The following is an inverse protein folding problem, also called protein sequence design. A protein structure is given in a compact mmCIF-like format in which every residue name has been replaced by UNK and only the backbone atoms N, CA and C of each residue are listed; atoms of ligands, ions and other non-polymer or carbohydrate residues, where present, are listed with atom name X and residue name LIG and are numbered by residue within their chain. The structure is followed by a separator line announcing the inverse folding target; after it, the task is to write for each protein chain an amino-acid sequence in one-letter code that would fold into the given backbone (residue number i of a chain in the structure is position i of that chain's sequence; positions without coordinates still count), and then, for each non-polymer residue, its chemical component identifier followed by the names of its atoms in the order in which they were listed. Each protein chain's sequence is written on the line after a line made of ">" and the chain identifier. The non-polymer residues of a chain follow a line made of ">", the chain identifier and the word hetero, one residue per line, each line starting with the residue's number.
data_IF_020126986154
#
_entry.id   IF_020126986154
#
_cell.length_a   1.000
_cell.length_b   1.000
_cell.length_c   1.000
_cell.angle_alpha   90.00
_cell.angle_beta   90.00
_cell.angle_gamma   90.00
#
_symmetry.space_group_name_H-M   'P 1'
#
loop_
_entity.id
_entity.type
_entity.pdbx_description
1 polymer ?
#
# COMPACT_ATOMS: atom_id res chain seq x y z
N UNK A 1 4.70 28.79 24.55
CA UNK A 1 4.85 28.65 23.45
C UNK A 1 4.19 29.72 22.07
N UNK A 2 3.73 30.73 22.44
CA UNK A 2 3.79 31.94 21.45
C UNK A 2 4.77 32.52 20.62
N UNK A 3 5.89 32.73 21.51
CA UNK A 3 7.35 33.11 20.69
C UNK A 3 7.67 32.09 20.15
N UNK A 4 7.98 31.17 20.50
CA UNK A 4 8.84 29.56 19.96
C UNK A 4 7.82 29.90 18.21
N UNK A 5 6.42 29.80 18.25
CA UNK A 5 5.60 29.54 16.85
C UNK A 5 5.79 31.15 16.25
N UNK A 6 5.99 31.91 16.66
CA UNK A 6 6.46 33.48 15.91
C UNK A 6 7.87 33.04 15.47
N UNK A 7 8.64 32.52 15.92
CA UNK A 7 10.29 32.40 15.63
C UNK A 7 10.06 31.18 14.51
N UNK A 8 9.47 30.37 14.70
CA UNK A 8 9.05 29.17 13.46
C UNK A 8 8.39 30.06 12.39
N UNK A 9 7.67 30.52 11.98
CA UNK A 9 6.86 31.61 11.31
C UNK A 9 7.84 32.38 10.43
N UNK A 10 8.74 33.04 11.34
CA UNK A 10 9.46 33.80 10.52
C UNK A 10 10.66 32.89 10.24
N UNK A 11 11.21 31.90 10.45
CA UNK A 11 12.20 30.69 9.74
C UNK A 11 11.84 30.27 8.83
N UNK A 12 10.03 30.34 8.42
CA UNK A 12 9.55 29.44 7.25
C UNK A 12 9.63 30.45 6.53
N UNK A 13 9.27 31.93 6.69
CA UNK A 13 9.01 33.17 5.06
C UNK A 13 10.15 33.21 4.58
N UNK A 14 11.47 33.42 6.13
CA UNK A 14 12.65 33.10 5.50
C UNK A 14 13.40 32.67 4.12
N UNK A 15 12.54 31.44 4.55
CA UNK A 15 12.86 30.29 3.29
C UNK A 15 11.98 30.30 2.68
N UNK A 16 10.97 31.43 2.43
CA UNK A 16 10.29 30.77 1.42
C UNK A 16 8.93 29.92 1.39
N UNK A 17 9.25 29.17 2.14
CA UNK A 17 7.83 27.87 2.77
C UNK A 17 6.80 28.24 3.40
N UNK A 18 5.49 27.75 2.49
CA UNK A 18 4.07 28.45 3.03
C UNK A 18 3.59 27.09 3.26
N UNK A 19 3.33 26.84 4.32
CA UNK A 19 2.73 25.22 4.73
C UNK A 19 1.04 25.59 4.54
N UNK A 20 0.57 24.85 3.83
CA UNK A 20 -0.85 24.62 3.52
C UNK A 20 -1.69 24.69 5.24
N UNK A 21 -2.51 24.81 4.94
CA UNK A 21 -3.21 24.52 6.63
C UNK A 21 -3.33 23.24 7.02
N UNK A 22 -3.25 21.98 6.62
CA UNK A 22 -3.18 20.69 6.98
C UNK A 22 -1.77 20.73 7.11
N UNK A 23 -0.72 20.78 6.93
CA UNK A 23 0.97 21.11 7.60
C UNK A 23 0.92 21.76 8.07
N UNK A 24 0.35 23.21 8.36
CA UNK A 24 0.32 24.06 10.00
C UNK A 24 0.27 23.39 11.11
N UNK A 25 -0.28 21.87 11.01
CA UNK A 25 -1.15 21.04 12.36
C UNK A 25 0.55 20.42 13.05
N UNK A 26 1.07 20.32 12.00
CA UNK A 26 2.61 19.85 12.77
C UNK A 26 3.04 20.97 12.89
N UNK A 27 3.08 21.85 12.35
CA UNK A 27 4.43 23.31 12.80
C UNK A 27 3.99 23.58 14.00
N UNK A 28 2.77 23.97 14.50
CA UNK A 28 2.23 24.79 15.16
C UNK A 28 0.94 23.86 15.93
N UNK A 29 1.84 23.40 16.89
CA UNK A 29 1.02 22.14 17.73
C UNK A 29 -0.44 23.04 18.97
N UNK A 30 -1.15 22.51 18.95
CA UNK A 30 -1.92 22.37 19.95
C UNK A 30 -1.72 22.62 21.53
N UNK A 31 -1.44 21.90 21.47
CA UNK A 31 -1.16 21.22 23.16
C UNK A 31 -0.04 21.57 22.86
N UNK A 32 0.63 22.38 24.59
CA UNK A 32 1.61 23.24 25.17
C UNK A 32 2.80 21.99 25.75
N UNK A 33 2.77 21.00 26.09
CA UNK A 33 3.14 19.67 26.38
C UNK A 33 3.83 18.58 25.46
N UNK A 34 2.80 18.58 24.59
CA UNK A 34 3.01 17.89 23.25
C UNK A 34 4.62 17.54 22.72
N UNK A 35 5.12 16.56 22.91
CA UNK A 35 6.71 15.78 22.16
C UNK A 35 6.45 14.60 21.44
N UNK A 36 5.12 14.57 21.02
CA UNK A 36 4.92 13.21 20.47
C UNK A 36 3.89 13.88 19.27
N UNK A 37 3.90 13.57 18.31
CA UNK A 37 3.35 13.96 16.95
C UNK A 37 3.19 12.70 16.20
N UNK A 38 1.83 12.59 16.15
CA UNK A 38 1.18 11.46 14.54
C UNK A 38 0.52 12.05 13.58
N UNK A 39 1.22 12.34 12.67
CA UNK A 39 0.87 12.89 11.23
C UNK A 39 -0.14 11.59 9.69
N UNK A 40 -0.69 11.33 10.27
CA UNK A 40 -1.97 10.15 9.03
C UNK A 40 -2.39 11.03 8.44
N UNK A 41 -2.00 10.75 7.26
CA UNK A 41 -2.38 11.91 6.21
C UNK A 41 -2.02 10.70 4.96
N UNK A 42 -3.72 11.01 3.69
CA UNK A 42 -3.18 10.78 2.20
C UNK A 42 -2.11 11.10 1.49
N UNK A 43 -1.99 10.15 0.22
CA UNK A 43 -1.05 9.97 -0.50
C UNK A 43 -0.65 11.47 -1.01
N UNK A 44 0.19 12.36 -1.09
CA UNK A 44 0.39 13.51 -1.38
C UNK A 44 0.04 14.63 -0.61
N UNK A 45 -0.46 14.59 0.46
CA UNK A 45 -0.18 15.36 1.21
C UNK A 45 0.99 16.48 1.28
N UNK A 46 1.87 16.03 1.78
CA UNK A 46 3.38 16.91 1.83
C UNK A 46 3.70 16.50 3.23
N UNK A 47 3.41 15.31 3.61
CA UNK A 47 4.13 14.74 4.76
C UNK A 47 5.48 15.00 5.31
N UNK A 48 6.02 14.64 3.72
CA UNK A 48 7.43 14.33 3.99
C UNK A 48 8.43 15.83 3.72
N UNK A 49 7.46 16.60 3.55
CA UNK A 49 8.07 18.06 2.79
C UNK A 49 8.09 19.12 4.14
N UNK A 50 6.48 18.59 4.82
CA UNK A 50 6.25 19.54 6.51
C UNK A 50 7.59 18.97 7.31
N UNK A 51 7.61 17.57 7.26
CA UNK A 51 8.50 17.00 8.26
C UNK A 51 10.35 17.40 8.13
N UNK A 52 10.71 17.77 6.55
CA UNK A 52 12.14 17.91 6.32
C UNK A 52 12.06 19.59 6.78
N UNK A 53 10.57 20.49 6.70
CA UNK A 53 10.61 21.87 6.86
C UNK A 53 11.20 22.12 8.36
N UNK A 54 10.10 21.19 9.08
CA UNK A 54 10.39 20.73 10.53
C UNK A 54 11.69 21.04 11.64
N UNK A 55 12.58 19.79 10.38
CA UNK A 55 13.79 19.40 10.54
C UNK A 55 14.76 20.69 10.21
N UNK A 56 14.34 21.75 9.75
CA UNK A 56 15.42 22.64 8.98
C UNK A 56 15.37 23.86 10.64
N UNK A 57 13.97 23.95 10.88
CA UNK A 57 13.67 24.72 12.07
C UNK A 57 15.07 24.13 13.16
N UNK A 58 14.72 23.03 13.38
CA UNK A 58 15.81 22.60 14.56
C UNK A 58 16.99 22.48 13.92
N UNK A 59 17.66 22.53 12.83
CA UNK A 59 18.68 22.40 12.26
C UNK A 59 19.38 24.04 12.71
N UNK A 60 18.43 25.11 12.35
CA UNK A 60 18.59 26.16 12.65
C UNK A 60 18.84 26.53 13.71
N UNK A 61 18.59 26.25 15.60
CA UNK A 61 19.21 26.10 16.45
C UNK A 61 20.58 25.29 16.86
N UNK A 62 21.05 26.30 17.83
CA UNK A 62 22.34 25.58 18.71
C UNK A 62 22.34 23.91 19.19
N UNK A 63 23.42 23.27 18.64
CA UNK A 63 23.71 22.11 19.49
C UNK A 63 22.21 20.92 19.24
N UNK A 64 21.75 21.44 18.65
CA UNK A 64 20.43 19.99 18.15
C UNK A 64 20.78 18.98 17.81
N UNK A 65 20.48 17.54 17.86
CA UNK A 65 20.64 16.41 17.26
C UNK A 65 19.64 15.60 16.38
N UNK A 66 19.00 16.11 15.31
CA UNK A 66 18.18 15.85 14.36
C UNK A 66 18.49 14.09 13.70
N UNK A 67 17.70 13.10 13.76
CA UNK A 67 17.15 12.23 13.22
C UNK A 67 15.85 11.99 11.98
N UNK A 68 16.91 11.95 10.75
CA UNK A 68 15.28 11.63 9.75
C UNK A 68 15.11 10.25 9.62
N UNK A 69 14.54 9.38 9.82
CA UNK A 69 13.99 7.71 9.69
C UNK A 69 13.61 7.55 8.67
N UNK A 70 13.39 6.64 7.89
CA UNK A 70 13.01 6.29 6.78
C UNK A 70 13.22 4.44 7.10
N UNK A 71 11.94 3.69 6.53
CA UNK A 71 11.96 2.45 6.28
C UNK A 71 13.67 1.57 6.22
N UNK A 72 13.70 2.05 5.32
CA UNK A 72 15.20 1.91 4.38
C UNK A 72 16.04 3.67 4.05
N UNK A 73 17.22 3.44 3.53
CA UNK A 73 17.64 4.18 3.45
C UNK A 73 17.52 5.68 2.11
N UNK A 74 17.13 4.65 1.23
CA UNK A 74 16.57 4.95 0.14
C UNK A 74 14.99 5.82 0.26
N UNK A 75 14.36 5.65 1.72
CA UNK A 75 13.05 6.11 2.18
C UNK A 75 13.62 7.83 3.28
N UNK A 76 14.23 7.27 3.65
CA UNK A 76 14.81 8.28 4.74
C UNK A 76 15.68 9.22 3.63
N UNK A 77 16.62 8.93 2.71
CA UNK A 77 17.11 10.20 1.72
C UNK A 77 15.83 11.35 0.80
N UNK A 78 15.04 10.42 0.73
CA UNK A 78 13.59 11.87 0.15
C UNK A 78 13.52 12.94 1.34
N UNK A 79 13.43 13.09 2.41
CA UNK A 79 12.71 13.29 4.00
C UNK A 79 14.65 14.41 3.30
N UNK A 80 16.10 13.38 3.38
CA UNK A 80 17.11 14.41 3.53
C UNK A 80 17.34 15.09 2.39
N UNK A 81 17.06 15.10 1.53
CA UNK A 81 17.53 15.83 0.40
C UNK A 81 16.71 16.87 0.35
N UNK A 82 14.91 16.91 0.62
CA UNK A 82 14.69 18.23 0.90
C UNK A 82 15.51 19.27 2.02
N UNK A 83 15.65 18.57 2.87
CA UNK A 83 16.96 19.42 4.17
C UNK A 83 18.28 19.82 3.49
N UNK A 84 18.69 18.79 2.77
CA UNK A 84 20.09 18.95 2.07
C UNK A 84 20.03 20.36 1.01
N UNK A 85 18.64 20.09 0.61
CA UNK A 85 18.94 21.09 -0.92
C UNK A 85 18.69 22.76 -0.18
N UNK A 86 17.47 22.73 1.01
CA UNK A 86 17.32 23.88 1.71
C UNK A 86 18.26 24.44 2.33
N UNK A 87 19.06 23.25 3.54
CA UNK A 87 20.40 23.83 4.24
C UNK A 87 22.05 24.01 3.47
N UNK A 88 22.30 22.84 2.91
CA UNK A 88 23.49 23.10 2.43
C UNK A 88 23.62 23.82 1.14
N UNK A 89 22.83 23.58 0.23
CA UNK A 89 22.27 24.47 -0.99
C UNK A 89 22.03 25.61 -1.12
N UNK A 90 20.82 26.21 -0.07
CA UNK A 90 20.67 26.97 0.14
C UNK A 90 21.48 27.95 1.02
N UNK A 91 22.34 27.45 2.31
CA UNK A 91 22.71 28.17 3.08
C UNK A 91 24.18 27.67 3.00
N UNK A 92 25.26 27.41 1.88
CA UNK A 92 26.72 27.06 2.42
C UNK A 92 27.51 27.46 3.19
N UNK A 93 27.61 28.26 3.43
CA UNK A 93 28.10 29.57 4.79
C UNK A 93 28.05 28.70 6.41
N UNK A 94 27.08 28.03 6.24
CA UNK A 94 26.11 27.55 7.71
C UNK A 94 27.35 25.96 8.16
N UNK A 95 27.74 25.89 6.96
CA UNK A 95 28.19 24.35 7.04
C UNK A 95 29.41 24.14 7.27
N UNK A 96 29.80 22.76 8.53
CA UNK A 96 31.30 22.20 8.62
C UNK A 96 30.84 21.65 7.92
N UNK A 97 30.35 21.01 7.73
CA UNK A 97 30.72 18.85 7.09
C UNK A 97 29.13 19.17 6.44
N UNK A 98 29.52 18.19 5.04
CA UNK A 98 27.88 17.91 4.59
C UNK A 98 28.74 16.91 4.08
N UNK A 99 28.18 15.47 3.91
CA UNK A 99 28.20 14.54 3.07
C UNK A 99 26.60 13.82 2.37
N UNK A 100 26.06 13.79 1.37
CA UNK A 100 24.85 13.36 1.21
C UNK A 100 25.38 11.77 1.11
N UNK A 101 26.56 11.07 0.62
CA UNK A 101 26.96 9.31 1.09
C UNK A 101 26.49 9.09 2.28
N UNK A 102 26.92 9.98 3.22
CA UNK A 102 27.10 9.49 4.79
C UNK A 102 25.65 9.92 5.64
N UNK A 103 24.77 10.83 4.27
CA UNK A 103 23.90 11.76 4.80
C UNK A 103 23.79 12.13 6.39
N UNK A 104 24.65 12.79 6.45
CA UNK A 104 25.50 13.61 7.61
C UNK A 104 25.53 14.91 7.14
N UNK A 105 24.85 16.06 8.20
CA UNK A 105 25.28 17.52 8.14
C UNK A 105 25.66 18.14 9.65
N UNK A 106 26.85 19.20 9.41
CA UNK A 106 26.99 19.41 10.62
C UNK A 106 27.31 20.64 10.44
N UNK A 107 26.35 21.76 11.30
CA UNK A 107 26.46 23.44 11.42
C UNK A 107 27.53 23.68 11.93
N UNK A 108 27.77 25.27 11.96
CA UNK A 108 28.72 25.84 12.48
C UNK A 108 28.23 26.19 14.00
N UNK A 109 27.23 25.89 14.39
CA UNK A 109 26.86 25.77 15.65
C UNK A 109 26.02 24.54 16.65
N UNK A 110 27.37 23.77 16.18
CA UNK A 110 27.27 22.40 16.44
C UNK A 110 25.81 21.32 16.30
N UNK A 111 25.32 22.29 15.72
CA UNK A 111 23.97 21.24 15.49
C UNK A 111 24.23 19.98 14.06
N UNK A 112 23.33 19.03 14.32
CA UNK A 112 23.75 17.62 13.62
C UNK A 112 22.79 17.27 13.10
N UNK A 113 22.52 17.12 11.70
CA UNK A 113 21.48 16.07 11.08
C UNK A 113 21.91 15.01 10.15
N UNK A 114 21.17 13.72 10.62
CA UNK A 114 21.51 12.45 9.74
C UNK A 114 20.53 11.68 9.59
N UNK A 115 20.10 11.29 8.49
CA UNK A 115 19.52 10.49 7.72
C UNK A 115 20.25 8.48 8.60
N UNK A 116 18.80 7.89 9.02
CA UNK A 116 18.86 6.79 9.45
C UNK A 116 18.05 5.73 8.50
N UNK A 117 18.19 4.21 8.82
CA UNK A 117 17.25 3.44 8.63
C UNK A 117 16.79 2.48 9.40
N UNK A 118 15.39 2.09 9.31
CA UNK A 118 14.56 1.13 10.53
C UNK A 118 15.33 0.05 10.41
N UNK A 119 15.60 -0.88 9.39
CA UNK A 119 16.16 -2.01 8.41
C UNK A 119 17.62 -1.91 9.08
N UNK A 120 18.26 -1.39 9.60
CA UNK A 120 19.61 -1.26 10.26
C UNK A 120 19.38 -0.59 11.96
N UNK A 121 18.86 -1.55 12.63
CA UNK A 121 18.71 -1.26 14.16
C UNK A 121 20.00 -1.10 14.91
N UNK A 122 20.76 -1.41 14.68
CA UNK A 122 22.50 -1.34 15.34
C UNK A 122 23.02 0.05 15.00
N UNK A 123 22.44 0.72 14.02
CA UNK A 123 22.62 2.12 13.85
C UNK A 123 21.94 2.96 14.68
N UNK A 124 20.87 2.85 15.44
CA UNK A 124 19.56 3.58 15.96
C UNK A 124 20.05 3.93 17.14
N UNK A 125 21.48 3.46 18.09
CA UNK A 125 21.90 3.77 19.71
C UNK A 125 22.37 4.48 19.63
N UNK A 126 22.61 4.60 20.87
CA UNK A 126 24.08 5.70 21.27
C UNK A 126 24.18 7.05 21.50
N UNK A 127 22.64 7.85 21.07
CA UNK A 127 22.42 9.19 21.38
C UNK A 127 21.82 9.84 21.76
N UNK A 128 21.35 11.03 21.96
CA UNK A 128 20.31 11.91 22.68
C UNK A 128 20.07 12.48 21.72
N UNK A 129 18.98 12.90 21.29
CA UNK A 129 17.62 13.71 20.19
C UNK A 129 16.95 14.48 20.81
N UNK A 130 17.14 15.57 20.02
CA UNK A 130 16.27 16.82 20.18
C UNK A 130 15.45 16.46 19.15
N UNK A 131 15.45 15.80 18.22
CA UNK A 131 13.81 15.81 16.88
C UNK A 131 14.18 14.33 15.92
N UNK A 132 13.54 13.63 16.56
CA UNK A 132 13.33 12.36 16.01
C UNK A 132 11.87 12.47 14.87
N UNK A 133 12.22 12.14 13.66
CA UNK A 133 11.29 12.42 12.66
C UNK A 133 11.35 10.84 12.12
N UNK A 134 10.20 10.26 12.04
CA UNK A 134 9.79 8.78 11.60
C UNK A 134 9.05 9.04 10.12
N UNK A 135 9.37 8.69 9.16
CA UNK A 135 8.98 8.49 7.75
C UNK A 135 7.91 7.45 7.53
N UNK A 136 6.83 7.06 6.65
CA UNK A 136 6.29 5.76 6.39
C UNK A 136 6.13 4.98 8.07
N UNK A 137 6.08 5.65 9.26
CA UNK A 137 5.76 5.10 10.68
C UNK A 137 4.70 3.66 10.36
N UNK A 138 3.99 3.77 9.80
CA UNK A 138 3.52 2.69 9.99
C UNK A 138 3.73 1.05 9.24
N UNK A 139 4.70 1.33 8.42
CA UNK A 139 5.41 0.01 7.73
C UNK A 139 7.17 -0.13 8.86
N UNK A 140 7.46 0.83 9.58
CA UNK A 140 8.49 0.08 10.88
C UNK A 140 7.54 -0.38 11.81
N UNK A 141 8.78 -1.51 12.11
CA UNK A 141 8.38 -2.68 13.27
C UNK A 141 8.73 -1.93 14.75
N UNK A 142 7.02 -1.96 15.28
CA UNK A 142 6.62 -1.96 16.76
C UNK A 142 8.00 -1.48 17.64
N UNK A 143 9.24 -2.81 17.65
CA UNK A 143 9.90 -2.48 18.23
C UNK A 143 11.39 -1.82 18.09
N UNK A 144 11.20 -1.27 17.01
CA UNK A 144 11.92 -0.25 16.50
C UNK A 144 12.06 1.04 17.35
N UNK A 145 10.61 1.16 17.15
CA UNK A 145 10.10 1.92 18.11
C UNK A 145 10.51 1.73 19.88
N UNK A 146 10.04 0.83 20.14
CA UNK A 146 9.89 0.49 21.74
C UNK A 146 11.63 0.17 22.32
N UNK A 147 12.44 -0.42 21.54
CA UNK A 147 13.46 -0.49 22.10
C UNK A 147 14.77 0.35 21.36
N UNK A 148 15.00 0.77 20.65
CA UNK A 148 15.81 1.60 19.86
C UNK A 148 15.58 3.22 19.51
N UNK A 149 14.31 3.71 19.52
CA UNK A 149 14.19 5.07 18.81
C UNK A 149 13.61 5.46 20.33
N UNK A 150 12.82 5.23 21.12
CA UNK A 150 11.96 5.69 22.12
C UNK A 150 13.42 6.07 23.23
N UNK A 151 14.12 5.36 23.24
CA UNK A 151 14.97 5.69 24.38
C UNK A 151 16.10 6.66 23.98
N UNK A 152 16.15 7.29 22.62
CA UNK A 152 17.12 8.35 22.46
C UNK A 152 16.40 9.50 22.71
N UNK A 153 15.57 9.67 22.90
CA UNK A 153 14.56 10.95 23.61
C UNK A 153 14.63 11.50 25.19
N UNK A 154 15.00 10.39 25.60
CA UNK A 154 15.02 10.29 27.32
C UNK A 154 16.07 11.82 27.68
N UNK A 155 17.24 11.64 27.15
CA UNK A 155 17.89 12.39 27.45
C UNK A 155 18.28 14.00 27.31
N UNK A 156 17.53 14.45 26.01
CA UNK A 156 17.44 15.61 25.68
C UNK A 156 15.73 15.90 25.84
N UNK A 157 15.22 15.36 26.21
CA UNK A 157 13.16 15.33 26.71
C UNK A 157 13.02 15.98 24.70
N UNK A 158 13.87 15.15 23.94
CA UNK A 158 13.42 15.56 22.39
C UNK A 158 11.88 14.95 22.02
N UNK A 159 11.50 15.80 20.81
CA UNK A 159 10.17 15.53 20.10
C UNK A 159 10.48 14.25 19.44
N UNK A 160 9.16 13.40 18.63
CA UNK A 160 9.21 12.55 18.34
C UNK A 160 8.15 12.85 16.80
N UNK A 161 8.02 12.84 15.49
CA UNK A 161 7.12 13.08 14.93
C UNK A 161 7.03 11.81 13.42
N UNK A 162 6.09 10.92 14.38
CA UNK A 162 5.50 9.84 13.25
C UNK A 162 4.81 10.45 11.78
N UNK A 163 4.88 10.48 10.74
CA UNK A 163 4.14 10.47 9.44
C UNK A 163 4.00 9.01 8.70
N UNK A 164 2.53 9.11 8.14
CA UNK A 164 2.90 8.17 7.15
C UNK A 164 1.59 8.06 6.70
N UNK A 165 1.23 6.70 5.99
CA UNK A 165 -0.47 7.01 5.09
C UNK A 165 -0.97 5.88 6.69
N UNK A 166 -2.42 5.58 6.76
CA UNK A 166 -2.43 4.46 7.12
C UNK A 166 -2.57 3.21 7.01
N UNK A 167 -1.92 2.07 7.49
CA UNK A 167 -2.26 0.70 7.73
C UNK A 167 -2.70 -0.17 7.69
N UNK A 168 -3.88 -0.23 7.97
CA UNK A 168 -4.77 -1.22 8.81
C UNK A 168 -4.93 -0.39 10.28
N UNK A 169 -4.95 -1.05 11.55
CA UNK A 169 -5.12 -0.73 12.78
C UNK A 169 -4.05 -1.71 13.13
N UNK A 170 -2.88 -0.88 13.19
CA UNK A 170 -1.16 -1.21 13.34
C UNK A 170 -0.96 -0.34 14.53
N UNK A 171 0.26 -0.14 15.12
CA UNK A 171 1.10 0.41 16.56
C UNK A 171 0.70 1.93 15.98
N UNK A 172 1.11 2.15 14.83
CA UNK A 172 0.87 3.77 14.93
C UNK A 172 -0.73 3.92 14.88
N UNK A 173 -2.02 3.15 14.81
CA UNK A 173 -2.88 3.67 15.31
C UNK A 173 -3.23 3.63 16.46
N UNK A 174 -2.08 3.12 17.39
CA UNK A 174 -2.43 2.74 18.91
C UNK A 174 -1.55 4.43 19.56
N UNK A 175 -0.54 4.71 18.75
CA UNK A 175 -0.07 6.56 19.27
C UNK A 175 -1.24 7.14 18.44
N UNK A 176 -1.46 6.84 17.00
CA UNK A 176 -2.65 7.96 17.12
C UNK A 176 -3.76 8.51 17.93
N UNK A 177 -4.23 6.90 18.84
CA UNK A 177 -5.17 7.13 20.05
C UNK A 177 -4.46 7.87 21.03
N UNK A 178 -3.49 7.92 21.44
CA UNK A 178 -2.64 8.43 22.55
C UNK A 178 -2.92 9.67 22.18
N UNK A 179 -2.23 10.53 20.56
CA UNK A 179 -3.10 11.88 20.85
C UNK A 179 -4.45 12.27 21.08
N UNK A 180 -5.74 12.06 21.32
CA UNK A 180 -6.85 12.24 21.55
C UNK A 180 -7.02 12.08 23.34
N UNK A 181 -6.00 11.49 24.10
CA UNK A 181 -6.26 10.56 25.41
C UNK A 181 -4.67 11.16 26.38
N UNK A 182 -3.74 11.44 25.88
CA UNK A 182 -2.59 12.03 26.74
C UNK A 182 -2.03 13.33 26.59
N UNK A 183 -1.37 13.79 26.88
CA UNK A 183 -1.40 15.63 26.61
C UNK A 183 0.06 15.59 26.06
N UNK A 184 1.29 14.75 26.52
CA UNK A 184 2.63 14.44 25.81
C UNK A 184 2.40 14.04 24.24
N UNK A 185 1.14 13.42 23.52
CA UNK A 185 0.96 13.34 22.40
C UNK A 185 -0.26 14.24 22.23
N UNK A 186 -0.23 14.49 20.56
CA UNK A 186 -0.91 15.30 19.39
C UNK A 186 -0.93 14.49 18.05
N UNK A 187 -2.37 13.91 18.04
CA UNK A 187 -2.53 13.26 16.21
C UNK A 187 -3.35 14.09 15.62
N UNK A 188 -3.15 13.72 13.96
CA UNK A 188 -3.21 14.75 13.40
C UNK A 188 -4.02 13.59 11.88
N UNK A 189 -5.23 13.67 11.40
CA UNK A 189 -5.41 13.17 10.60
C UNK A 189 -5.84 13.99 9.26
N UNK A 190 -5.59 13.91 8.22
CA UNK A 190 -6.04 14.35 7.02
C UNK A 190 -5.72 13.54 5.74
N UNK A 191 -6.85 14.15 4.48
CA UNK A 191 -6.98 13.61 3.23
C UNK A 191 -5.68 13.94 2.97
N UNK A 192 -5.93 13.27 1.22
CA UNK A 192 -5.16 13.87 0.30
C UNK A 192 -5.28 15.28 -0.44
N UNK A 193 -6.62 15.62 -0.59
CA UNK A 193 -7.39 16.68 -1.28
C UNK A 193 -7.47 18.03 -0.25
N UNK A 194 -6.92 17.97 1.25
CA UNK A 194 -6.70 19.04 2.25
C UNK A 194 -5.23 19.63 1.73
N UNK A 195 -4.27 19.13 0.69
CA UNK A 195 -3.35 19.86 -0.15
C UNK A 195 -3.91 20.90 -1.31
N UNK A 196 -4.43 21.57 -0.93
CA UNK A 196 -4.66 22.43 -2.29
C UNK A 196 -3.63 22.99 -2.75
N UNK A 197 -2.19 22.75 -3.34
CA UNK A 197 -1.61 22.63 -4.00
C UNK A 197 -0.83 21.69 -4.79
N UNK A 198 -1.74 20.23 -4.22
CA UNK A 198 -1.67 18.85 -5.17
C UNK A 198 -3.09 19.08 -5.96
N UNK A 199 -4.15 19.38 -4.77
CA UNK A 199 -5.03 18.62 -5.41
C UNK A 199 -5.95 20.23 -5.41
N UNK A 200 -6.08 21.27 -6.36
CA UNK A 200 -6.86 22.46 -6.53
C UNK A 200 -8.44 22.61 -6.29
N UNK A 201 -8.99 21.32 -6.79
CA UNK A 201 -9.90 21.14 -7.42
C UNK A 201 -10.63 19.98 -5.89
N UNK A 202 -10.02 19.68 -4.73
CA UNK A 202 -10.33 19.13 -3.47
C UNK A 202 -10.36 17.50 -4.05
N UNK A 203 -11.66 16.94 -3.64
CA UNK A 203 -12.41 15.98 -3.96
C UNK A 203 -12.95 15.61 -5.47
N UNK A 204 -12.57 16.94 -6.07
CA UNK A 204 -13.29 16.73 -7.88
C UNK A 204 -11.66 16.86 -8.60
N UNK A 205 -11.12 16.79 -8.01
CA UNK A 205 -9.22 16.82 -8.94
C UNK A 205 -9.66 15.43 -9.77
N UNK A 206 -9.19 15.69 -10.78
CA UNK A 206 -9.28 14.73 -12.12
C UNK A 206 -8.15 13.16 -11.79
N UNK A 207 -7.46 13.63 -10.77
CA UNK A 207 -6.58 12.38 -10.39
C UNK A 207 -7.61 11.47 -9.11
N UNK A 208 -7.94 12.40 -8.32
CA UNK A 208 -8.43 11.34 -7.63
C UNK A 208 -9.71 10.95 -7.70
N UNK A 209 -10.54 11.34 -8.85
CA UNK A 209 -11.85 11.05 -9.85
C UNK A 209 -11.33 9.51 -10.10
N UNK A 210 -10.46 9.83 -10.96
CA UNK A 210 -9.60 8.45 -11.48
C UNK A 210 -9.41 7.24 -10.65
N UNK A 211 -8.62 8.00 -9.46
CA UNK A 211 -8.47 6.82 -8.54
C UNK A 211 -9.09 6.30 -7.98
N UNK A 212 -10.36 6.88 -7.35
CA UNK A 212 -11.80 6.32 -7.07
C UNK A 212 -12.05 5.52 -7.92
N UNK A 213 -12.68 5.39 -9.17
CA UNK A 213 -12.45 4.65 -9.67
C UNK A 213 -11.97 3.39 -10.61
N UNK A 214 -10.77 3.80 -10.45
CA UNK A 214 -9.44 2.22 -10.14
C UNK A 214 -9.25 1.46 -9.37
N UNK A 215 -9.78 1.84 -7.90
CA UNK A 215 -9.45 1.54 -6.66
C UNK A 215 -10.78 0.49 -5.90
N UNK A 216 -10.64 -0.39 -5.53
CA UNK A 216 -11.36 -0.11 -4.30
C UNK A 216 -11.62 0.78 -3.33
N UNK A 217 -13.08 0.68 -2.77
CA UNK A 217 -13.54 1.96 -1.49
C UNK A 217 -12.34 1.95 -0.70
N UNK A 218 -12.23 1.00 0.32
CA UNK A 218 -11.11 0.51 1.49
C UNK A 218 -9.94 0.86 1.08
N UNK A 219 -9.27 0.56 -0.09
CA UNK A 219 -8.28 1.20 -0.53
C UNK A 219 -7.54 2.81 -0.86
N UNK A 220 -8.98 3.09 -1.38
CA UNK A 220 -8.93 4.73 -1.44
C UNK A 220 -9.38 5.49 -0.61
N UNK A 221 -10.00 5.21 0.65
CA UNK A 221 -10.01 5.52 1.82
C UNK A 221 -8.90 5.79 2.43
N UNK A 222 -7.82 4.59 2.62
CA UNK A 222 -6.84 4.23 3.42
C UNK A 222 -5.75 5.08 2.73
N UNK A 223 -5.69 5.05 0.70
CA UNK A 223 -4.31 5.52 0.70
C UNK A 223 -4.84 7.37 0.32
N UNK A 224 -5.97 7.69 0.25
CA UNK A 224 -5.88 8.97 -0.22
C UNK A 224 -7.26 9.77 1.28
N UNK A 225 -7.92 9.20 1.34
CA UNK A 225 -9.01 9.63 2.79
C UNK A 225 -8.30 9.57 3.76
N UNK A 226 -6.70 8.94 3.74
CA UNK A 226 -6.23 8.75 5.37
C UNK A 226 -7.25 7.62 6.79
N UNK A 227 -8.07 7.33 6.25
CA UNK A 227 -9.06 6.22 6.99
C UNK A 227 -8.16 5.36 7.27
N UNK A 228 -8.32 4.97 8.89
CA UNK A 228 -8.03 3.83 9.58
C UNK A 228 -8.69 2.55 8.91
N UNK A 229 -8.56 1.68 7.92
CA UNK A 229 -9.42 0.84 7.67
C UNK A 229 -8.87 -0.88 7.60
N UNK A 230 -9.68 -1.42 8.01
CA UNK A 230 -9.72 -3.20 8.44
C UNK A 230 -10.06 -3.87 7.44
N UNK A 231 -9.07 -4.81 7.14
CA UNK A 231 -9.89 -5.57 6.10
C UNK A 231 -10.05 -7.13 7.02
N UNK A 232 -11.30 -7.00 7.50
CA UNK A 232 -12.12 -7.86 8.72
C UNK A 232 -13.02 -8.58 7.46
N UNK A 233 -13.34 -9.50 7.68
CA UNK A 233 -14.40 -10.49 7.55
C UNK A 233 -14.14 -10.75 6.08
N UNK A 234 -14.85 -10.43 4.88
CA UNK A 234 -14.84 -11.16 3.52
C UNK A 234 -14.10 -10.23 2.98
N UNK A 235 -13.14 -11.03 2.24
CA UNK A 235 -12.01 -10.60 0.62
C UNK A 235 -12.56 -9.87 0.01
N UNK A 236 -13.75 -9.95 -0.22
CA UNK A 236 -14.53 -9.69 -1.57
C UNK A 236 -15.91 -8.67 -1.20
N UNK A 237 -15.98 -8.24 -1.69
CA UNK A 237 -17.18 -6.98 -1.51
C UNK A 237 -18.37 -7.48 -2.45
N UNK A 238 -18.59 -9.00 -2.50
CA UNK A 238 -19.07 -9.31 -3.47
C UNK A 238 -20.68 -9.79 -2.98
N UNK A 239 -21.73 -9.58 -3.55
CA UNK A 239 -23.10 -9.53 -3.32
C UNK A 239 -23.44 -10.25 -5.11
N UNK A 240 -24.04 -12.22 -4.19
CA UNK A 240 -25.02 -12.56 -5.28
C UNK A 240 -26.08 -11.93 -6.11
N UNK A 241 -26.93 -11.23 -5.45
CA UNK A 241 -28.09 -10.57 -5.54
C UNK A 241 -27.77 -9.51 -6.84
N UNK A 242 -26.39 -8.87 -6.56
CA UNK A 242 -26.11 -7.67 -7.71
C UNK A 242 -25.03 -8.31 -8.85
N UNK A 243 -24.03 -9.51 -8.50
CA UNK A 243 -23.20 -9.60 -9.23
C UNK A 243 -23.43 -11.32 -10.19
N UNK A 244 -24.39 -11.95 -9.68
CA UNK A 244 -24.86 -13.55 -10.67
C UNK A 244 -25.97 -12.85 -11.24
N UNK A 245 -26.38 -13.49 -12.97
CA UNK A 245 -26.96 -12.54 -13.59
C UNK A 245 -26.93 -13.99 -14.70
N UNK A 246 -27.61 -13.90 -15.89
CA UNK A 246 -27.74 -14.72 -17.17
C UNK A 246 -26.53 -13.79 -18.03
N UNK A 247 -25.48 -14.41 -18.27
CA UNK A 247 -24.48 -14.31 -18.92
C UNK A 247 -23.59 -15.18 -19.66
N UNK A 248 -24.70 -15.90 -20.93
CA UNK A 248 -23.80 -17.15 -21.54
C UNK A 248 -22.61 -16.74 -22.26
N UNK A 249 -21.78 -18.11 -22.81
CA UNK A 249 -21.49 -17.82 -23.90
C UNK A 249 -21.27 -16.74 -25.02
N UNK A 250 -20.30 -16.06 -25.15
CA UNK A 250 -20.76 -15.11 -26.76
C UNK A 250 -19.45 -15.38 -27.27
N UNK A 251 -19.59 -15.80 -28.79
CA UNK A 251 -18.29 -16.37 -29.46
C UNK A 251 -17.69 -15.31 -30.37
N UNK A 252 -18.21 -13.71 -30.11
CA UNK A 252 -18.01 -12.33 -30.67
C UNK A 252 -17.31 -11.75 -29.43
N UNK A 253 -17.10 -12.34 -28.00
CA UNK A 253 -15.81 -11.88 -27.32
C UNK A 253 -15.02 -12.66 -27.06
N UNK A 254 -13.95 -11.86 -26.58
CA UNK A 254 -12.81 -12.45 -26.10
C UNK A 254 -12.70 -13.54 -25.15
N UNK A 255 -12.36 -14.92 -25.01
CA UNK A 255 -12.79 -15.96 -23.87
C UNK A 255 -11.60 -15.98 -23.54
N UNK A 256 -11.01 -15.72 -22.31
CA UNK A 256 -9.94 -16.72 -21.15
C UNK A 256 -10.15 -17.81 -20.34
N UNK A 257 -8.90 -18.22 -20.28
CA UNK A 257 -8.98 -19.44 -18.99
C UNK A 257 -8.24 -19.09 -17.88
N UNK A 258 -8.28 -19.22 -17.04
CA UNK A 258 -7.40 -19.28 -16.23
C UNK A 258 -7.24 -20.53 -14.77
N UNK A 259 -6.36 -20.73 -14.55
CA UNK A 259 -6.28 -21.86 -13.53
C UNK A 259 -5.40 -21.89 -12.49
N UNK A 260 -5.86 -22.59 -11.32
CA UNK A 260 -5.23 -22.81 -10.41
C UNK A 260 -4.71 -23.95 -10.04
N UNK A 261 -3.13 -24.24 -10.07
CA UNK A 261 -2.84 -25.84 -10.33
C UNK A 261 -3.28 -26.48 -8.76
N UNK A 262 -3.09 -27.68 -8.94
CA UNK A 262 -3.33 -28.64 -7.53
C UNK A 262 -4.02 -29.71 -7.71
N UNK A 263 -3.11 -30.56 -7.14
CA UNK A 263 -3.89 -32.07 -7.66
C UNK A 263 -4.95 -32.48 -6.60
N UNK A 264 -4.95 -31.64 -5.30
CA UNK A 264 -6.45 -31.81 -4.14
C UNK A 264 -7.19 -31.37 -4.83
N UNK A 265 -7.18 -30.46 -5.37
CA UNK A 265 -8.73 -29.29 -5.39
C UNK A 265 -8.21 -27.76 -6.63
N UNK A 266 -7.93 -28.50 -8.11
CA UNK A 266 -7.64 -27.90 -9.13
C UNK A 266 -8.63 -26.48 -9.30
N UNK A 267 -8.61 -25.14 -9.81
CA UNK A 267 -9.74 -24.40 -10.00
C UNK A 267 -9.53 -23.88 -11.31
N UNK A 268 -10.23 -24.02 -12.09
CA UNK A 268 -10.40 -23.83 -13.22
C UNK A 268 -11.92 -22.22 -13.71
N UNK A 269 -11.37 -21.01 -14.52
CA UNK A 269 -12.92 -20.13 -14.45
C UNK A 269 -12.36 -19.71 -16.22
N UNK A 270 -13.45 -19.69 -16.88
CA UNK A 270 -13.75 -19.31 -18.44
C UNK A 270 -14.34 -17.63 -17.97
N UNK A 271 -13.69 -16.58 -18.45
CA UNK A 271 -13.69 -15.11 -19.11
C UNK A 271 -13.81 -14.69 -19.88
N UNK A 272 -14.85 -13.71 -20.02
CA UNK A 272 -15.22 -12.73 -21.25
C UNK A 272 -14.90 -11.49 -21.11
N UNK A 273 -14.39 -11.09 -21.60
CA UNK A 273 -13.75 -9.08 -21.41
C UNK A 273 -14.38 -8.42 -22.55
N UNK A 274 -15.28 -6.86 -22.16
CA UNK A 274 -16.07 -6.10 -23.47
C UNK A 274 -15.82 -5.40 -22.79
N UNK A 275 -15.91 -4.10 -23.38
CA UNK A 275 -16.09 -2.46 -23.05
C UNK A 275 -17.29 -2.21 -23.09
N UNK A 276 -18.13 -1.06 -22.20
CA UNK A 276 -18.87 -0.46 -22.28
C UNK A 276 -18.57 0.87 -21.57
N UNK A 277 -19.00 2.07 -22.52
CA UNK A 277 -18.22 3.66 -22.23
C UNK A 277 -17.37 3.56 -22.36
N UNK A 278 -16.30 2.69 -22.34
CA UNK A 278 -14.53 2.91 -22.38
C UNK A 278 -14.20 1.95 -21.09
N UNK A 279 -14.78 1.45 -20.33
CA UNK A 279 -15.02 0.62 -18.55
C UNK A 279 -15.06 -0.33 -19.19
N UNK A 280 -13.85 -1.23 -18.32
CA UNK A 280 -14.06 -2.89 -18.68
C UNK A 280 -15.01 -3.62 -17.73
N UNK A 281 -16.00 -4.34 -18.79
CA UNK A 281 -16.38 -5.41 -17.54
C UNK A 281 -15.88 -6.90 -18.36
N UNK A 282 -16.24 -7.82 -17.15
CA UNK A 282 -15.58 -9.22 -17.27
C UNK A 282 -16.70 -9.82 -16.58
N UNK A 283 -17.33 -10.97 -17.45
CA UNK A 283 -18.00 -12.06 -17.26
C UNK A 283 -17.62 -13.18 -16.85
N UNK A 284 -17.49 -13.70 -15.80
CA UNK A 284 -17.43 -15.57 -15.28
C UNK A 284 -18.53 -16.32 -16.31
N UNK A 285 -17.97 -16.87 -17.22
CA UNK A 285 -18.77 -17.60 -17.74
C UNK A 285 -19.46 -19.02 -17.42
N UNK A 286 -18.61 -19.77 -17.10
CA UNK A 286 -17.93 -20.98 -16.47
C UNK A 286 -17.42 -21.56 -15.91
N UNK A 287 -16.75 -22.71 -14.87
CA UNK A 287 -15.94 -23.02 -14.04
C UNK A 287 -15.98 -24.53 -14.24
N UNK A 288 -14.88 -24.81 -13.40
CA UNK A 288 -13.93 -26.27 -12.04
C UNK A 288 -13.67 -25.87 -11.53
N UNK A 289 -14.12 -25.62 -10.50
CA UNK A 289 -14.18 -25.58 -8.80
C UNK A 289 -14.71 -27.20 -8.00
N UNK A 290 -14.10 -26.74 -6.80
CA UNK A 290 -14.13 -28.04 -5.16
C UNK A 290 -14.33 -29.56 -6.36
N UNK A 291 -13.70 -29.49 -7.63
CA UNK A 291 -13.41 -31.26 -7.87
C UNK A 291 -12.10 -31.49 -7.33
N UNK A 292 -12.23 -32.64 -6.67
CA UNK A 292 -10.88 -33.23 -5.78
C UNK A 292 -10.50 -34.21 -6.37
N UNK A 293 -8.91 -34.28 -5.90
CA UNK A 293 -7.55 -35.52 -6.63
C UNK A 293 -8.11 -35.75 -8.18
N UNK A 294 -8.14 -34.54 -8.81
CA UNK A 294 -7.79 -34.46 -10.37
C UNK A 294 -7.17 -34.21 -11.24
N UNK A 295 -6.13 -35.44 -11.61
CA UNK A 295 -4.95 -35.46 -12.29
C UNK A 295 -4.60 -34.07 -13.36
N UNK A 296 -3.64 -33.10 -13.47
CA UNK A 296 -3.10 -32.17 -14.20
C UNK A 296 -3.69 -32.61 -15.79
N UNK A 297 -3.15 -34.09 -16.58
CA UNK A 297 -4.01 -34.39 -17.70
C UNK A 297 -5.08 -34.77 -17.63
N UNK A 298 -6.05 -35.36 -17.20
CA UNK A 298 -7.20 -35.22 -17.01
C UNK A 298 -7.68 -33.40 -16.73
N UNK A 299 -7.64 -32.75 -15.88
CA UNK A 299 -8.03 -31.37 -15.84
C UNK A 299 -7.88 -30.85 -17.14
N UNK A 300 -6.73 -31.26 -18.11
CA UNK A 300 -6.61 -30.87 -19.39
C UNK A 300 -7.40 -31.12 -20.37
N UNK A 301 -7.68 -32.53 -20.70
CA UNK A 301 -8.87 -32.99 -20.56
C UNK A 301 -10.48 -32.34 -20.91
N UNK A 302 -10.65 -32.39 -19.37
CA UNK A 302 -11.67 -31.51 -19.32
C UNK A 302 -11.96 -30.05 -19.67
N UNK A 303 -11.16 -29.61 -19.72
CA UNK A 303 -10.81 -28.01 -20.16
C UNK A 303 -10.92 -28.04 -21.69
N UNK A 304 -10.14 -29.06 -22.26
CA UNK A 304 -10.50 -29.29 -23.76
C UNK A 304 -12.04 -29.62 -24.20
N UNK A 305 -12.61 -30.35 -23.17
CA UNK A 305 -13.77 -30.51 -23.41
C UNK A 305 -14.93 -29.57 -23.40
N UNK A 306 -15.53 -28.52 -23.06
CA UNK A 306 -15.61 -27.51 -22.73
C UNK A 306 -15.85 -26.77 -24.56
N UNK A 307 -16.81 -25.88 -24.56
CA UNK A 307 -17.78 -25.86 -26.31
C UNK A 307 -17.06 -24.21 -26.65
N UNK A 308 -16.07 -23.84 -25.94
CA UNK A 308 -15.27 -22.39 -25.82
C UNK A 308 -14.24 -22.57 -26.36
N UNK A 309 -13.99 -21.28 -27.48
CA UNK A 309 -12.90 -21.14 -28.30
C UNK A 309 -11.58 -20.05 -27.04
N UNK A 310 -10.94 -20.45 -26.51
CA UNK A 310 -10.07 -19.74 -25.12
C UNK A 310 -9.29 -19.14 -26.38
N UNK A 311 -9.05 -17.84 -26.10
CA UNK A 311 -7.92 -16.61 -26.71
C UNK A 311 -6.63 -17.03 -26.17
N UNK A 312 -6.56 -17.23 -24.78
CA UNK A 312 -5.13 -17.37 -23.83
C UNK A 312 -5.61 -18.34 -22.68
N UNK A 313 -4.99 -18.74 -22.19
CA UNK A 313 -4.45 -19.94 -20.99
C UNK A 313 -3.78 -18.63 -19.74
N UNK A 314 -4.34 -18.55 -18.70
CA UNK A 314 -3.40 -18.03 -17.50
C UNK A 314 -3.49 -19.22 -16.20
N UNK A 315 -2.41 -18.91 -15.78
CA UNK A 315 -2.15 -20.23 -14.58
C UNK A 315 -1.23 -19.45 -13.33
N UNK A 316 -1.12 -20.32 -12.60
CA UNK A 316 -0.16 -20.10 -11.19
C UNK A 316 1.55 -20.42 -11.89
N UNK A 317 2.48 -19.51 -11.22
CA UNK A 317 3.87 -19.27 -12.15
C UNK A 317 4.41 -20.71 -11.05
N UNK A 318 3.77 -20.93 -10.24
CA UNK A 318 4.09 -22.34 -9.34
C UNK A 318 4.24 -23.56 -10.06
N UNK A 319 3.31 -23.49 -11.01
CA UNK A 319 3.02 -24.56 -12.00
C UNK A 319 4.02 -24.50 -12.85
N UNK A 320 5.33 -23.86 -12.98
CA UNK A 320 6.92 -24.29 -13.62
C UNK A 320 7.35 -25.26 -12.92
N UNK A 321 7.44 -24.64 -11.66
CA UNK A 321 7.97 -25.96 -10.64
C UNK A 321 7.99 -27.52 -11.18
N UNK A 322 9.06 -28.40 -10.94
CA UNK A 322 8.61 -30.02 -11.28
C UNK A 322 7.57 -30.48 -10.00
N UNK A 323 6.92 -31.23 -10.45
CA UNK A 323 6.68 -32.25 -9.28
C UNK A 323 7.00 -33.33 -8.57
N UNK A 324 7.28 -33.38 -7.30
CA UNK A 324 8.15 -34.69 -6.56
C UNK A 324 7.83 -35.76 -6.82
N UNK A 325 6.27 -35.78 -7.59
CA UNK A 325 6.25 -37.28 -7.82
C UNK A 325 5.72 -37.12 -9.75
N UNK A 326 5.96 -36.70 -10.32
CA UNK A 326 6.12 -36.57 -11.73
C UNK A 326 7.34 -36.41 -12.30
N UNK A 327 8.42 -35.78 -11.48
CA UNK A 327 9.39 -34.65 -12.14
C UNK A 327 9.13 -33.61 -13.44
N UNK A 328 7.79 -33.33 -13.45
CA UNK A 328 7.24 -32.75 -14.36
C UNK A 328 6.64 -31.40 -14.27
N UNK A 329 6.71 -30.45 -14.58
CA UNK A 329 5.55 -29.37 -14.22
C UNK A 329 4.28 -29.24 -14.58
N UNK A 330 2.92 -28.57 -13.88
CA UNK A 330 1.66 -28.52 -14.55
C UNK A 330 1.76 -28.23 -15.88
N UNK A 331 2.10 -26.87 -15.86
CA UNK A 331 2.17 -25.91 -17.02
C UNK A 331 3.34 -27.26 -18.39
N UNK A 332 3.62 -28.08 -18.02
CA UNK A 332 4.48 -28.87 -19.22
C UNK A 332 3.59 -29.35 -19.53
N UNK A 333 2.68 -30.35 -18.75
CA UNK A 333 1.51 -31.10 -18.71
C UNK A 333 0.83 -30.92 -19.42
N UNK A 334 0.02 -29.60 -19.77
CA UNK A 334 -0.86 -28.93 -20.35
C UNK A 334 -0.24 -28.27 -21.44
N UNK A 335 1.37 -27.73 -21.67
CA UNK A 335 1.57 -27.80 -23.08
C UNK A 335 1.42 -29.14 -23.95
N UNK A 336 2.26 -30.62 -23.37
CA UNK A 336 1.86 -31.80 -23.64
C UNK A 336 0.41 -31.67 -24.42
N UNK A 337 -0.57 -31.18 -23.86
CA UNK A 337 -2.22 -31.55 -23.95
C UNK A 337 -2.17 -30.25 -24.96
N UNK A 338 -1.37 -29.38 -25.70
CA UNK A 338 -1.79 -28.55 -26.59
C UNK A 338 -2.17 -27.29 -26.09
N UNK A 339 -2.11 -27.02 -24.71
CA UNK A 339 -2.59 -25.59 -24.16
C UNK A 339 -1.18 -25.00 -23.20
N UNK A 340 -0.89 -24.08 -23.92
CA UNK A 340 0.07 -23.09 -23.76
C UNK A 340 -0.75 -22.39 -22.75
N UNK A 341 -0.02 -22.23 -21.28
CA UNK A 341 -0.93 -21.67 -20.37
C UNK A 341 0.27 -20.34 -19.80
N UNK A 342 -0.10 -18.99 -19.95
CA UNK A 342 1.04 -17.21 -19.91
C UNK A 342 0.74 -17.76 -17.96
N UNK A 343 2.16 -17.24 -17.93
CA UNK A 343 1.97 -16.57 -16.43
C UNK A 343 2.86 -15.69 -16.17
N UNK A 344 3.09 -14.73 -15.37
CA UNK A 344 3.47 -13.29 -14.86
C UNK A 344 4.53 -13.96 -14.07
N UNK A 345 5.82 -14.07 -13.79
CA UNK A 345 6.91 -14.42 -12.94
C UNK A 345 7.66 -13.17 -12.22
N UNK A 346 7.34 -11.99 -12.40
CA UNK A 346 7.53 -11.12 -11.41
C UNK A 346 6.98 -10.85 -10.13
N UNK A 347 8.08 -10.70 -9.00
CA UNK A 347 7.38 -11.08 -7.72
C UNK A 347 6.96 -9.64 -7.29
N UNK A 348 6.58 -8.46 -7.70
CA UNK A 348 6.14 -7.63 -7.32
C UNK A 348 4.78 -7.57 -8.08
N UNK A 349 4.46 -8.02 -8.84
CA UNK A 349 3.52 -8.22 -9.92
C UNK A 349 2.45 -9.26 -9.24
N UNK A 350 3.09 -10.32 -8.43
CA UNK A 350 2.42 -11.49 -7.92
C UNK A 350 2.33 -10.98 -6.46
N UNK A 351 1.99 -9.85 -5.62
CA UNK A 351 1.75 -9.34 -4.74
C UNK A 351 -0.18 -10.28 -4.43
N UNK A 352 -0.16 -10.67 -3.66
CA UNK A 352 -1.45 -11.24 -3.00
C UNK A 352 -2.47 -10.02 -2.83
N UNK A 353 -1.67 -8.91 -1.76
CA UNK A 353 -2.63 -8.34 -1.38
C UNK A 353 -3.18 -6.69 -2.42
N UNK A 354 -1.97 -6.80 -2.82
CA UNK A 354 -2.08 -6.06 -4.43
C UNK A 354 -2.82 -6.48 -5.36
N UNK A 355 -3.19 -8.42 -5.68
CA UNK A 355 -3.88 -8.31 -6.43
C UNK A 355 -5.32 -8.66 -6.61
N UNK A 356 -5.10 -9.09 -5.07
CA UNK A 356 -6.95 -9.06 -4.32
C UNK A 356 -7.48 -7.41 -4.49
N UNK A 357 -6.83 -6.22 -4.23
CA UNK A 357 -7.48 -4.68 -4.30
C UNK A 357 -7.45 -4.61 -5.69
N UNK A 358 -6.84 -5.26 -6.66
CA UNK A 358 -7.25 -5.39 -8.15
C UNK A 358 -8.35 -5.88 -8.25
N UNK A 359 -9.01 -7.04 -7.98
CA UNK A 359 -10.26 -7.50 -8.38
C UNK A 359 -11.55 -6.82 -7.16
N UNK A 360 -11.16 -6.73 -6.26
CA UNK A 360 -11.99 -6.06 -5.53
C UNK A 360 -12.36 -4.75 -6.03
N UNK A 361 -11.43 -4.02 -6.82
CA UNK A 361 -12.00 -2.82 -7.60
C UNK A 361 -12.87 -2.88 -8.64
N UNK A 362 -12.73 -4.46 -9.45
CA UNK A 362 -13.80 -4.64 -10.36
C UNK A 362 -15.44 -5.14 -9.93
N UNK A 363 -15.15 -5.60 -8.20
CA UNK A 363 -16.18 -6.18 -7.99
C UNK A 363 -17.20 -5.21 -7.41
N UNK A 364 -16.42 -4.50 -6.75
CA UNK A 364 -17.00 -2.74 -6.51
C UNK A 364 -16.19 -1.86 -6.54
N UNK A 365 -15.90 -0.59 -6.90
CA UNK A 365 -15.32 0.17 -6.80
C UNK A 365 -15.62 1.71 -6.03
N UNK A 366 -14.49 2.42 -5.60
CA UNK A 366 -14.51 2.99 -4.49
C UNK A 366 -16.19 4.01 -5.11
N UNK A 367 -16.66 4.27 -6.39
CA UNK A 367 -17.81 4.87 -6.72
C UNK A 367 -19.13 3.56 -6.40
N UNK A 368 -18.95 2.48 -6.15
CA UNK A 368 -19.78 1.83 -6.05
C UNK A 368 -20.44 0.90 -7.63
N UNK A 369 -19.36 1.19 -8.43
CA UNK A 369 -19.53 0.83 -9.65
C UNK A 369 -19.19 -0.64 -9.72
N UNK A 370 -19.91 -1.69 -10.71
CA UNK A 370 -19.66 -2.94 -10.41
C UNK A 370 -19.12 -3.84 -12.10
N UNK A 371 -18.32 -4.33 -12.12
CA UNK A 371 -17.43 -4.71 -13.09
C UNK A 371 -17.50 -5.62 -13.68
N UNK A 372 -17.50 -6.88 -12.52
CA UNK A 372 -17.22 -8.49 -12.81
C UNK A 372 -18.63 -9.01 -12.34
N UNK A 373 -19.24 -10.41 -13.12
CA UNK A 373 -20.33 -10.72 -12.98
C UNK A 373 -20.19 -11.98 -13.33
N UNK A 374 -20.61 -12.56 -12.58
CA UNK A 374 -20.83 -14.26 -12.63
C UNK A 374 -22.07 -14.79 -13.08
N UNK A 375 -22.06 -16.00 -14.07
CA UNK A 375 -23.11 -16.55 -15.17
C UNK A 375 -23.91 -17.58 -13.75
N UNK A 376 -25.11 -17.63 -13.84
CA UNK A 376 -26.13 -17.89 -13.09
C UNK A 376 -25.47 -19.62 -12.87
N UNK A 377 -24.54 -20.37 -13.45
CA UNK A 377 -24.06 -21.58 -13.93
C UNK A 377 -22.59 -21.21 -12.32
N UNK A 378 -22.04 -20.42 -12.35
CA UNK A 378 -20.77 -20.51 -11.67
C UNK A 378 -21.08 -20.41 -10.25
N UNK A 379 -21.96 -21.62 -10.15
CA UNK A 379 -22.23 -21.00 -8.41
C UNK A 379 -20.99 -21.76 -7.42
N UNK A 380 -20.20 -22.59 -7.81
CA UNK A 380 -18.91 -22.87 -6.61
C UNK A 380 -18.32 -21.54 -6.36
N UNK A 381 -17.88 -20.79 -8.04
CA UNK A 381 -17.19 -19.53 -7.72
C UNK A 381 -17.87 -18.28 -6.78
N UNK A 382 -19.22 -18.32 -6.72
CA UNK A 382 -20.36 -17.60 -6.02
C UNK A 382 -19.64 -17.38 -4.33
N UNK A 383 -19.99 -18.83 -4.50
CA UNK A 383 -19.57 -19.52 -2.90
C UNK A 383 -17.96 -19.14 -2.52
N UNK A 384 -17.19 -19.49 -3.13
CA UNK A 384 -15.85 -18.99 -3.25
C UNK A 384 -15.74 -17.63 -2.53
N UNK A 385 -16.20 -16.37 -3.55
CA UNK A 385 -16.41 -15.39 -3.15
C UNK A 385 -16.84 -14.82 -1.95
N UNK A 386 -17.82 -15.55 -1.73
CA UNK A 386 -18.84 -14.94 -0.12
C UNK A 386 -17.85 -15.70 0.84
N UNK A 387 -17.41 -16.72 0.79
CA UNK A 387 -16.74 -17.68 1.91
C UNK A 387 -15.33 -17.18 2.07
N UNK A 388 -14.68 -16.23 0.87
CA UNK A 388 -13.09 -16.59 1.52
C UNK A 388 -12.79 -15.41 2.19
N UNK A 389 -12.01 -14.93 3.29
CA UNK A 389 -12.42 -14.45 4.46
C UNK A 389 -10.60 -14.03 4.91
N UNK A 390 -10.44 -13.14 5.81
CA UNK A 390 -9.45 -12.89 6.52
C UNK A 390 -9.45 -13.39 7.42
N UNK A 391 -8.62 -13.69 8.78
CA UNK A 391 -8.21 -14.73 9.84
C UNK A 391 -8.90 -13.40 10.93
N UNK A 392 -9.52 -13.79 11.64
CA UNK A 392 -10.20 -13.19 12.62
C UNK A 392 -8.87 -12.46 13.52
N UNK A 393 -8.73 -11.46 14.20
CA UNK A 393 -7.73 -11.01 15.22
C UNK A 393 -7.82 -11.50 16.26
N UNK A 394 -6.60 -11.86 16.83
CA UNK A 394 -6.27 -13.16 17.78
C UNK A 394 -6.04 -11.68 19.13
N UNK A 395 -6.50 -11.30 20.63
CA UNK A 395 -6.19 -10.64 21.12
C UNK A 395 -4.54 -10.05 21.67
N UNK A 396 -3.89 -9.11 20.81
CA UNK A 396 -2.66 -8.58 20.73
C UNK A 396 -1.88 -9.17 19.77
N UNK A 397 -2.68 -9.44 18.85
CA UNK A 397 -1.85 -9.94 17.16
C UNK A 397 -1.76 -8.70 16.28
N UNK A 398 -1.06 -8.23 16.09
CA UNK A 398 -1.59 -7.52 14.16
C UNK A 398 -1.75 -8.16 13.40
N UNK A 399 -3.13 -7.72 12.94
CA UNK A 399 -3.79 -8.61 11.99
C UNK A 399 -3.03 -8.84 10.79
N UNK A 400 -2.63 -10.33 10.16
CA UNK A 400 -2.04 -10.66 9.02
C UNK A 400 -2.52 -9.41 7.67
N UNK A 401 -2.10 -9.19 7.05
CA UNK A 401 -3.06 -8.66 5.74
C UNK A 401 -3.31 -9.85 4.65
N UNK A 402 -2.56 -10.87 5.09
CA UNK A 402 -3.06 -12.21 4.18
C UNK A 402 -4.48 -12.71 4.36
N UNK A 403 -5.38 -13.46 3.83
CA UNK A 403 -6.71 -14.25 3.65
C UNK A 403 -6.26 -15.77 4.56
N UNK A 404 -7.15 -16.29 5.13
CA UNK A 404 -6.89 -17.35 5.32
C UNK A 404 -7.16 -18.46 3.64
N UNK A 405 -6.15 -19.19 4.01
CA UNK A 405 -5.84 -20.41 3.35
C UNK A 405 -6.46 -21.50 3.89
N UNK A 406 -7.95 -21.70 3.50
CA UNK A 406 -8.70 -23.08 4.03
C UNK A 406 -8.29 -24.16 3.10
N UNK A 407 -8.04 -24.25 1.75
CA UNK A 407 -7.81 -25.10 0.93
C UNK A 407 -9.31 -25.70 0.41
N UNK A 408 -10.15 -24.93 0.68
CA UNK A 408 -11.05 -24.70 -0.44
C UNK A 408 -11.89 -23.69 -1.54
N UNK A 409 -12.05 -22.47 -0.10
CA UNK A 409 -12.79 -21.19 -0.92
C UNK A 409 -11.64 -20.76 -1.70
N UNK A 410 -10.24 -20.94 -1.27
CA UNK A 410 -8.83 -19.58 -1.27
C UNK A 410 -8.27 -19.85 -3.05
N UNK A 411 -8.50 -21.44 -3.41
CA UNK A 411 -8.43 -21.91 -4.61
C UNK A 411 -9.00 -21.36 -5.99
N UNK A 412 -10.50 -20.92 -6.35
CA UNK A 412 -11.53 -20.37 -6.84
C UNK A 412 -10.98 -19.05 -6.46
N UNK A 413 -10.66 -18.31 -5.75
CA UNK A 413 -10.07 -16.79 -5.83
C UNK A 413 -8.98 -16.96 -6.14
N UNK A 414 -7.76 -17.64 -5.42
CA UNK A 414 -6.46 -17.60 -6.31
C UNK A 414 -6.55 -17.58 -8.11
N UNK A 415 -7.42 -18.48 -8.67
CA UNK A 415 -7.47 -18.25 -10.09
C UNK A 415 -7.75 -17.29 -10.53
N UNK A 416 -8.85 -16.19 -10.05
CA UNK A 416 -9.64 -15.49 -10.44
C UNK A 416 -8.38 -13.99 -10.63
N UNK A 417 -7.73 -14.19 -9.34
CA UNK A 417 -6.70 -13.10 -8.88
C UNK A 417 -5.46 -13.30 -10.39
N UNK A 418 -4.72 -14.98 -10.48
CA UNK A 418 -4.25 -14.70 -11.56
C UNK A 418 -4.82 -14.62 -13.13
N UNK A 419 -6.26 -14.57 -13.32
CA UNK A 419 -6.62 -13.54 -14.88
C UNK A 419 -6.38 -12.46 -14.72
N UNK A 420 -7.23 -11.82 -13.42
CA UNK A 420 -6.70 -10.38 -13.31
C UNK A 420 -5.09 -9.96 -13.24
N UNK A 421 -4.51 -10.59 -12.64
CA UNK A 421 -2.63 -10.14 -12.64
C UNK A 421 -2.06 -9.96 -14.03
N UNK A 422 -2.48 -11.14 -14.94
CA UNK A 422 -2.07 -11.35 -16.38
C UNK A 422 -3.00 -10.54 -17.31
N UNK A 423 -4.46 -10.27 -17.75
CA UNK A 423 -5.20 -10.17 -18.47
C UNK A 423 -5.02 -8.44 -18.16
N UNK A 424 -4.97 -7.80 -17.07
CA UNK A 424 -5.13 -6.58 -16.80
C UNK A 424 -4.02 -5.88 -15.50
N UNK A 425 -2.41 -6.03 -15.89
CA UNK A 425 -1.44 -5.97 -14.94
C UNK A 425 -1.70 -4.68 -14.97
N UNK A 426 -1.62 -4.51 -13.38
CA UNK A 426 -0.90 -3.17 -12.63
C UNK A 426 -0.36 -2.77 -12.78
N UNK A 427 -0.51 -0.97 -13.93
CA UNK A 427 0.99 -0.56 -14.49
C UNK A 427 1.13 0.45 -13.04
N UNK A 428 2.35 -0.01 -12.47
CA UNK A 428 3.02 1.31 -11.32
C UNK A 428 3.11 2.45 -12.58
N UNK A 429 2.69 3.43 -12.73
CA UNK A 429 2.68 5.04 -13.49
C UNK A 429 3.48 5.36 -12.10
N UNK A 430 4.80 5.82 -12.46
CA UNK A 430 5.11 6.70 -11.59
C UNK A 430 4.77 7.88 -12.36
N UNK A 431 4.16 8.68 -11.84
CA UNK A 431 3.91 10.25 -12.13
C UNK A 431 5.03 11.04 -11.94
N UNK A 432 5.41 11.45 -12.76
CA UNK A 432 6.84 12.18 -12.24
C UNK A 432 5.98 13.51 -12.50
N UNK A 433 5.46 14.22 -11.58
CA UNK A 433 5.17 15.44 -10.91
C UNK A 433 6.34 16.72 -11.08
N UNK A 434 6.32 17.19 -12.71
CA UNK A 434 7.22 18.45 -12.53
C UNK A 434 6.81 19.12 -11.82
N UNK A 435 8.00 19.26 -10.91
CA UNK A 435 8.26 20.55 -9.89
C UNK A 435 8.46 21.60 -10.72
N UNK A 436 7.58 22.48 -10.84
CA UNK A 436 7.20 24.30 -10.89
C UNK A 436 8.21 25.02 -9.78
#
# INVERSE_FOLDING_TARGET
>A
MQVLNDYKQKWFDFLGYEPHEGQRKLHFPTKDSARFFVMVCGRRFGKTTASAMEATFYASQPNKKIWLVGLSYDKADLMFREVWDTMVKGHPNDIIKASEKERYIKFKWDTVVEAKSADNPDSLVGEGLDLLIVDEAAKVRTRIWDMYLSPTLSDRKGKAVFISTPEGFNWLYDLYLLGKTDDLWESHQAPSWDNSFAFPDGQGDQFLVERKRNMSKELFEQEYGAQFTSFEGRVYPFDRNLDVGYYPYNQHLPTFCSIDFGYRMPSVGWYQTYRVNGEWHINIIDEIVHKTNVKTDELAKMIKSKPYIVSRYYGDPAGLQASSQSGVGDIEVFRKNGIIVNTITDKASRSVSAGISHVRSFIENANGERYLHLNNNCVGMAEDLESYRYPEPKEGQSLKPEPLKDGYHDHGCDQLRYFFINQFPIKNREIKVRQR
#
